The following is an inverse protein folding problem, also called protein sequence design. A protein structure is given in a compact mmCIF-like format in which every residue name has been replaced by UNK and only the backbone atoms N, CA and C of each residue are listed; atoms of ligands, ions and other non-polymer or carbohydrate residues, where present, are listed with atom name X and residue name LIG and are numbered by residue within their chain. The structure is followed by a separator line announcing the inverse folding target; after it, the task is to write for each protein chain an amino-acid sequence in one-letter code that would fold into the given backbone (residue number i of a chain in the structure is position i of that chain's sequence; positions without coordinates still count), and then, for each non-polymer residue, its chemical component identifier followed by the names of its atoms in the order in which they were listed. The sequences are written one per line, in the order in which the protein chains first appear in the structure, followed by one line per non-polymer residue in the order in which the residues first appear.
data_IF_036355478722
#
_entry.id   IF_036355478722
#
_cell.length_a   1.000
_cell.length_b   1.000
_cell.length_c   1.000
_cell.angle_alpha   90.00
_cell.angle_beta   90.00
_cell.angle_gamma   90.00
#
_symmetry.space_group_name_H-M   'P 1'
#
loop_
_entity.id
_entity.type
_entity.pdbx_description
1 polymer ?
#
# COMPACT_ATOMS: atom_id res chain seq x y z
N UNK A 1 -15.66 -6.16 -45.99
CA UNK A 1 -14.56 -6.32 -45.80
C UNK A 1 -13.93 -5.85 -44.68
N UNK A 2 -14.57 -6.29 -43.35
CA UNK A 2 -13.96 -7.18 -42.62
C UNK A 2 -12.64 -6.87 -42.31
N UNK A 3 -12.84 -5.96 -41.33
CA UNK A 3 -11.30 -6.81 -40.10
C UNK A 3 -11.43 -5.77 -38.85
N UNK A 4 -12.27 -6.11 -38.13
CA UNK A 4 -12.01 -6.46 -36.83
C UNK A 4 -10.75 -6.06 -36.09
N UNK A 5 -11.32 -6.17 -34.65
CA UNK A 5 -10.20 -5.49 -33.84
C UNK A 5 -10.89 -4.71 -32.29
N UNK A 6 -11.54 -5.52 -31.45
CA UNK A 6 -11.83 -5.29 -30.16
C UNK A 6 -11.09 -5.39 -29.46
N UNK A 7 -10.09 -4.93 -28.85
CA UNK A 7 -9.72 -5.68 -27.40
C UNK A 7 -10.02 -4.34 -26.33
N UNK A 8 -10.60 -4.28 -25.19
CA UNK A 8 -10.51 -5.21 -24.24
C UNK A 8 -9.54 -4.81 -23.22
N UNK A 9 -10.02 -3.81 -21.97
CA UNK A 9 -9.17 -4.07 -20.97
C UNK A 9 -9.70 -2.48 -19.83
N UNK A 10 -10.15 -2.42 -19.03
CA UNK A 10 -10.60 -2.74 -17.70
C UNK A 10 -10.21 -2.46 -16.42
N UNK A 11 -11.43 -2.25 -15.60
CA UNK A 11 -11.23 -1.48 -14.30
C UNK A 11 -10.72 -0.44 -13.57
N UNK A 12 -11.23 0.74 -13.75
CA UNK A 12 -11.33 2.04 -13.81
C UNK A 12 -11.39 1.96 -12.01
N UNK A 13 -11.72 1.02 -11.46
CA UNK A 13 -12.09 1.56 -9.61
C UNK A 13 -11.61 1.15 -8.77
N UNK A 14 -10.30 0.24 -9.53
CA UNK A 14 -8.97 -0.52 -8.88
C UNK A 14 -7.64 0.09 -8.42
N UNK A 15 -7.59 0.98 -9.53
CA UNK A 15 -6.44 1.97 -10.07
C UNK A 15 -6.04 2.86 -9.08
N UNK A 16 -6.82 3.57 -8.39
CA UNK A 16 -6.85 4.43 -7.63
C UNK A 16 -6.01 4.15 -6.34
N UNK A 17 -6.59 2.87 -5.68
CA UNK A 17 -5.96 2.65 -4.50
C UNK A 17 -4.64 1.83 -4.09
N UNK A 18 -4.54 1.37 -5.24
CA UNK A 18 -3.29 0.81 -6.05
C UNK A 18 -2.11 1.82 -5.81
N UNK A 19 -2.40 2.92 -6.76
CA UNK A 19 -1.52 4.55 -6.94
C UNK A 19 -1.09 5.06 -5.73
N UNK A 20 -1.97 4.99 -4.83
CA UNK A 20 -2.25 5.48 -3.15
C UNK A 20 -1.00 4.64 -2.68
N UNK A 21 -1.15 3.50 -2.77
CA UNK A 21 0.01 2.77 -2.02
C UNK A 21 0.98 3.21 -2.66
N UNK A 22 1.40 2.68 -3.89
CA UNK A 22 2.38 2.76 -4.18
C UNK A 22 3.10 4.05 -4.01
N UNK A 23 2.55 5.33 -4.10
CA UNK A 23 3.34 6.72 -4.00
C UNK A 23 3.35 6.35 -2.30
N UNK A 24 2.43 6.14 -1.75
CA UNK A 24 3.19 6.13 0.16
C UNK A 24 4.20 5.50 0.34
N UNK A 25 4.20 3.91 -0.30
CA UNK A 25 5.24 3.34 -0.52
C UNK A 25 7.13 3.95 -1.01
N UNK A 26 6.43 4.91 -1.86
CA UNK A 26 8.11 5.38 -2.19
C UNK A 26 8.27 6.28 -1.52
N UNK A 27 7.06 7.14 -0.57
CA UNK A 27 7.32 8.21 0.34
C UNK A 27 8.06 7.31 1.69
N UNK A 28 7.50 6.23 2.08
CA UNK A 28 8.12 5.10 2.90
C UNK A 28 9.58 4.82 3.09
N UNK A 29 10.04 4.75 1.73
CA UNK A 29 11.18 4.11 1.11
C UNK A 29 11.99 5.80 1.12
N UNK A 30 11.97 6.81 0.58
CA UNK A 30 12.69 8.12 1.11
C UNK A 30 12.91 8.17 2.28
N UNK A 31 11.62 8.30 3.06
CA UNK A 31 12.27 8.50 4.55
C UNK A 31 12.73 7.17 5.22
N UNK A 32 12.81 5.83 4.65
CA UNK A 32 13.88 5.04 5.21
C UNK A 32 13.19 4.15 6.42
N UNK A 33 11.83 4.42 6.26
CA UNK A 33 11.24 3.68 7.83
C UNK A 33 10.97 1.79 6.92
N UNK A 34 11.18 1.45 5.69
CA UNK A 34 11.36 0.36 5.76
C UNK A 34 9.91 -0.25 5.70
N UNK A 35 9.07 0.06 4.92
CA UNK A 35 7.25 -0.16 5.40
C UNK A 35 7.06 -1.28 4.13
N UNK A 36 6.83 -2.55 4.20
CA UNK A 36 6.45 -2.86 2.48
C UNK A 36 5.43 -2.93 2.26
N UNK A 37 4.53 -2.67 1.20
CA UNK A 37 3.80 -2.54 0.33
C UNK A 37 2.57 -3.32 0.96
N UNK A 38 2.40 -4.27 1.87
CA UNK A 38 1.49 -5.20 2.70
C UNK A 38 1.21 -4.96 4.05
N UNK A 39 2.12 -3.82 4.71
CA UNK A 39 2.08 -3.44 5.62
C UNK A 39 1.66 -2.07 5.35
N UNK A 40 1.98 -1.20 4.59
CA UNK A 40 1.55 0.12 4.27
C UNK A 40 -0.25 -0.27 3.73
N UNK A 41 -0.32 -1.30 3.43
CA UNK A 41 -1.80 -1.49 2.94
C UNK A 41 -2.85 -1.80 4.25
N UNK A 42 -2.39 -2.52 5.28
CA UNK A 42 -2.48 -2.79 7.08
C UNK A 42 -2.94 -1.81 7.76
N UNK A 43 -1.53 -0.78 7.82
CA UNK A 43 -1.63 0.42 8.35
C UNK A 43 -2.86 1.24 8.05
N UNK A 44 -2.93 1.09 6.62
CA UNK A 44 -3.94 2.09 5.72
C UNK A 44 -5.77 1.61 6.86
N UNK A 45 -5.62 0.72 6.52
CA UNK A 45 -7.06 0.04 7.02
C UNK A 45 -7.29 0.24 8.49
N UNK A 46 -5.85 -0.47 9.33
CA UNK A 46 -6.10 -0.03 10.79
C UNK A 46 -6.37 1.17 11.41
N UNK A 47 -5.49 2.66 10.51
CA UNK A 47 -6.04 3.80 10.71
C UNK A 47 -7.60 4.48 10.38
N UNK A 48 -8.09 3.48 9.56
CA UNK A 48 -9.16 3.86 8.82
C UNK A 48 -10.24 3.44 9.74
N UNK A 49 -9.91 2.17 10.77
CA UNK A 49 -10.75 1.39 11.42
C UNK A 49 -10.50 2.21 12.52
N UNK A 50 -9.80 3.53 12.96
CA UNK A 50 -9.64 4.28 14.30
C UNK A 50 -8.59 3.94 14.81
N UNK A 51 -7.47 2.87 14.68
CA UNK A 51 -6.05 2.72 15.71
C UNK A 51 -5.18 4.03 15.44
N UNK A 52 -4.98 4.56 16.32
CA UNK A 52 -3.39 5.21 16.45
C UNK A 52 -2.40 4.93 15.53
N UNK A 53 -2.13 5.50 14.82
CA UNK A 53 -0.53 5.34 14.37
C UNK A 53 0.61 5.37 14.47
N UNK A 54 0.62 6.21 15.86
CA UNK A 54 1.87 5.99 16.71
C UNK A 54 1.63 4.81 17.61
N UNK A 55 1.07 3.96 17.73
CA UNK A 55 0.81 3.02 18.39
C UNK A 55 1.27 1.86 17.53
N UNK A 56 1.06 2.04 16.17
CA UNK A 56 1.21 1.32 15.07
C UNK A 56 2.39 1.14 14.26
N UNK A 57 3.03 2.24 14.65
CA UNK A 57 4.69 2.63 14.32
C UNK A 57 5.60 1.65 15.20
N UNK A 58 5.08 1.78 16.56
CA UNK A 58 6.00 1.69 17.37
C UNK A 58 6.08 -0.25 16.89
N UNK A 59 4.61 -0.87 16.69
CA UNK A 59 4.23 -2.45 16.91
C UNK A 59 5.21 -2.95 15.29
N UNK A 60 4.91 -1.84 14.30
CA UNK A 60 5.83 -2.35 12.92
C UNK A 60 7.18 -1.99 13.10
N UNK A 61 7.91 -1.18 14.20
CA UNK A 61 9.17 -0.98 13.72
C UNK A 61 9.88 -2.25 15.39
N UNK A 62 9.22 -2.24 16.28
CA UNK A 62 9.23 -3.76 17.19
C UNK A 62 9.21 -4.54 16.74
N UNK A 63 8.59 -5.35 15.79
CA UNK A 63 8.50 -6.51 15.19
C UNK A 63 9.89 -6.48 14.58
N UNK A 64 10.22 -5.72 13.60
CA UNK A 64 11.55 -6.01 12.64
C UNK A 64 12.87 -6.53 13.49
N UNK A 65 12.95 -5.81 14.78
CA UNK A 65 13.92 -5.73 16.07
C UNK A 65 13.82 -7.25 16.56
N UNK A 66 12.98 -7.80 16.91
CA UNK A 66 12.93 -8.86 17.54
C UNK A 66 12.64 -10.45 16.63
N UNK A 67 13.04 -10.39 15.49
CA UNK A 67 13.28 -11.57 15.05
C UNK A 67 14.35 -12.02 14.63
N UNK A 68 15.67 -11.46 14.99
CA UNK A 68 17.04 -12.09 15.17
C UNK A 68 17.24 -12.84 16.57
#
# INVERSE_FOLDING_TARGET
MSSRGTPAAGGGGNSAARQVIDILHEISTLLNTKLDRTTLSLCVSLIENGVNPEALADDTSLGRHKRT
#
